data_IF_701302571553
#
_entry.id   IF_701302571553
#
_cell.length_a   1.000
_cell.length_b   1.000
_cell.length_c   1.000
_cell.angle_alpha   90.00
_cell.angle_beta   90.00
_cell.angle_gamma   90.00
#
_symmetry.space_group_name_H-M   'P 1'
#
loop_
_entity.id
_entity.type
_entity.pdbx_description
1 polymer ?
#
# COMPACT_ATOMS: atom_id res chain seq x y z
N UNK A 1 -9.55 -28.11 -11.32
CA UNK A 1 -9.08 -26.81 -11.38
C UNK A 1 -10.14 -25.48 -10.53
N UNK A 2 -9.04 -24.93 -9.98
CA UNK A 2 -9.39 -23.82 -8.85
C UNK A 2 -9.38 -22.86 -9.41
N UNK A 3 -10.88 -21.87 -9.70
CA UNK A 3 -10.51 -20.15 -10.08
C UNK A 3 -10.70 -19.71 -9.17
N UNK A 4 -9.30 -18.78 -8.50
CA UNK A 4 -8.98 -17.83 -7.35
C UNK A 4 -9.66 -16.41 -7.78
N UNK A 5 -10.62 -15.73 -6.99
CA UNK A 5 -10.68 -14.10 -7.90
C UNK A 5 -10.13 -13.99 -6.89
N UNK A 6 -9.03 -12.38 -7.08
CA UNK A 6 -8.91 -12.10 -5.89
C UNK A 6 -10.04 -10.48 -5.05
N UNK A 7 -11.37 -10.56 -5.75
CA UNK A 7 -12.34 -10.03 -5.00
C UNK A 7 -11.68 -8.07 -4.96
N UNK A 8 -13.01 -7.35 -4.31
CA UNK A 8 -12.37 -5.88 -4.23
C UNK A 8 -11.49 -6.05 -2.46
N UNK A 9 -10.19 -5.29 -2.96
CA UNK A 9 -9.39 -5.35 -1.88
C UNK A 9 -8.38 -3.67 -2.00
N UNK A 10 -8.09 -3.57 -0.78
CA UNK A 10 -7.45 -2.60 -0.89
C UNK A 10 -6.25 -2.63 -0.49
N UNK A 11 -5.31 -2.93 -1.27
CA UNK A 11 -3.63 -3.13 -1.50
C UNK A 11 -2.92 -1.92 -1.41
N UNK A 12 -1.46 -2.40 -0.16
CA UNK A 12 -0.66 -1.36 -0.88
C UNK A 12 0.37 -1.95 -1.70
N UNK A 13 0.47 -0.71 -2.24
CA UNK A 13 1.58 -1.13 -3.64
C UNK A 13 2.97 -0.59 -3.18
N UNK A 14 3.56 -2.31 -3.01
CA UNK A 14 5.10 -1.97 -2.50
C UNK A 14 6.03 -2.48 -4.03
N UNK A 15 6.40 -1.26 -4.65
CA UNK A 15 6.98 -1.61 -6.07
C UNK A 15 8.47 -2.20 -5.64
N UNK A 16 8.95 -1.70 -4.77
CA UNK A 16 10.18 -2.46 -4.19
C UNK A 16 10.37 -3.78 -4.45
N UNK A 17 8.75 -4.24 -3.70
CA UNK A 17 9.07 -5.68 -2.96
C UNK A 17 10.10 -6.01 -1.80
N UNK A 18 10.94 -4.85 -1.33
CA UNK A 18 11.19 -5.13 -0.10
C UNK A 18 10.90 -5.09 0.99
N UNK A 19 11.18 -5.89 2.09
CA UNK A 19 10.42 -5.24 3.29
C UNK A 19 10.34 -4.23 3.84
N UNK A 20 9.25 -3.53 4.41
CA UNK A 20 9.29 -2.48 5.21
C UNK A 20 9.12 -2.07 6.43
N UNK A 21 10.22 -2.12 6.96
CA UNK A 21 10.00 -2.42 8.74
C UNK A 21 9.24 -1.03 9.43
N UNK A 22 8.28 -1.07 10.42
CA UNK A 22 7.19 -0.19 10.94
C UNK A 22 7.71 -0.20 12.27
N UNK A 23 7.95 1.00 12.79
CA UNK A 23 8.00 0.70 13.78
C UNK A 23 6.95 1.18 14.99
N UNK A 24 6.11 0.65 16.20
CA UNK A 24 5.14 1.19 16.89
C UNK A 24 5.61 2.50 17.20
N UNK A 25 4.23 3.54 17.45
CA UNK A 25 4.06 4.95 17.71
C UNK A 25 4.78 6.04 16.15
N UNK A 26 5.14 5.14 15.37
CA UNK A 26 5.55 6.24 14.28
C UNK A 26 4.30 6.09 13.32
N UNK A 27 3.89 7.41 12.74
CA UNK A 27 3.23 7.67 11.46
C UNK A 27 3.57 7.72 10.73
N UNK A 28 2.51 6.63 9.60
CA UNK A 28 2.54 6.72 8.50
C UNK A 28 1.47 7.21 7.31
N UNK A 29 2.07 7.98 6.37
CA UNK A 29 1.15 8.39 5.48
C UNK A 29 0.62 7.57 4.48
N UNK A 30 -0.62 7.27 4.44
CA UNK A 30 -1.38 6.79 3.51
C UNK A 30 -1.71 7.47 1.72
N UNK A 31 -1.40 7.00 0.88
CA UNK A 31 -1.75 7.89 -0.31
C UNK A 31 -1.77 7.04 -1.61
N UNK A 32 -2.99 7.33 -1.99
CA UNK A 32 -2.96 7.02 -3.72
C UNK A 32 -2.06 7.26 -4.45
N UNK A 33 -1.01 8.23 -3.86
CA UNK A 33 0.11 8.49 -5.43
C UNK A 33 1.02 6.85 -5.68
N UNK A 34 0.50 6.22 -6.56
CA UNK A 34 1.35 5.43 -6.88
C UNK A 34 2.90 5.37 -7.52
N UNK A 35 3.05 6.85 -7.63
CA UNK A 35 4.36 7.41 -8.04
C UNK A 35 5.25 7.53 -6.94
N UNK A 36 4.97 7.88 -5.74
CA UNK A 36 5.39 7.59 -4.71
C UNK A 36 6.14 6.74 -4.10
N UNK A 37 7.69 6.62 -3.87
CA UNK A 37 8.50 5.23 -3.37
C UNK A 37 8.01 4.73 -1.68
N UNK A 38 7.50 3.38 -1.63
CA UNK A 38 7.16 3.19 -0.40
C UNK A 38 8.43 3.06 0.38
N UNK A 39 8.04 3.56 1.57
CA UNK A 39 8.69 3.70 2.78
C UNK A 39 8.15 3.55 4.06
N UNK A 40 8.92 3.32 5.13
CA UNK A 40 8.23 3.31 6.43
C UNK A 40 7.92 4.87 7.01
N UNK A 41 7.73 5.84 6.15
CA UNK A 41 6.57 7.08 6.24
C UNK A 41 5.74 7.06 5.33
N UNK A 42 6.01 6.07 4.01
CA UNK A 42 5.02 7.04 2.85
C UNK A 42 4.59 5.42 2.47
N UNK A 43 3.36 5.25 2.29
CA UNK A 43 3.25 3.93 1.68
C UNK A 43 2.04 4.36 0.64
N UNK A 44 2.02 3.93 -0.48
CA UNK A 44 1.10 4.17 -2.06
C UNK A 44 0.30 3.41 -1.68
N UNK A 45 -0.84 3.48 -1.74
CA UNK A 45 -2.30 2.40 -2.18
C UNK A 45 -2.97 2.00 -3.06
N UNK A 46 -3.08 1.15 -4.09
CA UNK A 46 -3.66 0.76 -4.95
C UNK A 46 -5.69 0.94 -5.08
N UNK A 47 -5.92 2.35 -4.57
CA UNK A 47 -6.79 2.42 -4.30
C UNK A 47 -7.45 4.30 -4.16
N UNK A 48 -7.44 4.79 -5.16
CA UNK A 48 -7.67 6.40 -5.77
C UNK A 48 -8.73 6.92 -4.58
N UNK A 49 -9.70 6.50 -4.36
CA UNK A 49 -10.71 6.88 -3.37
C UNK A 49 -10.71 7.09 -1.87
N UNK A 50 -9.38 6.88 -1.66
CA UNK A 50 -9.24 6.97 0.10
C UNK A 50 -8.66 7.70 0.58
N UNK A 51 -8.66 9.04 -0.12
CA UNK A 51 -8.63 10.55 0.83
C UNK A 51 -10.01 11.16 0.29
N UNK A 52 -10.78 10.55 -0.17
CA UNK A 52 -12.29 11.26 -0.80
C UNK A 52 -13.23 10.97 0.82
#
# INVERSE_FOLDING_TARGET
VMLDTLGPEIQVHNKTGNPIDLKADDHVILTPDLSKEPSAMVLPVSYAGLAE
#
